data_IF_584120954613
#
_entry.id   IF_584120954613
#
_cell.length_a   1.000
_cell.length_b   1.000
_cell.length_c   1.000
_cell.angle_alpha   90.00
_cell.angle_beta   90.00
_cell.angle_gamma   90.00
#
_symmetry.space_group_name_H-M   'P 1'
#
loop_
_entity.id
_entity.type
_entity.pdbx_description
1 polymer ?
#
# COMPACT_ATOMS: atom_id res chain seq x y z
N UNK A 1 1.30 7.35 16.20
CA UNK A 1 2.82 6.96 16.03
C UNK A 1 4.02 7.79 16.34
N UNK A 2 4.34 7.25 17.49
CA UNK A 2 5.12 8.88 18.06
C UNK A 2 6.59 8.01 17.95
N UNK A 3 7.51 8.92 17.22
CA UNK A 3 9.03 8.23 17.32
C UNK A 3 9.43 7.46 15.86
N UNK A 4 10.92 7.16 15.59
CA UNK A 4 11.51 6.42 14.72
C UNK A 4 11.17 5.24 14.41
N UNK A 5 10.31 4.82 15.16
CA UNK A 5 9.42 3.11 15.04
C UNK A 5 8.50 3.32 14.15
N UNK A 6 7.47 4.64 14.60
CA UNK A 6 6.46 4.94 13.56
C UNK A 6 6.46 4.91 11.98
N UNK A 7 7.56 5.46 11.71
CA UNK A 7 8.21 6.12 10.78
C UNK A 7 8.97 4.71 9.81
N UNK A 8 9.65 3.97 11.01
CA UNK A 8 9.89 2.23 9.93
C UNK A 8 9.04 1.64 9.70
N UNK A 9 7.50 1.81 10.45
CA UNK A 9 6.70 0.64 10.20
C UNK A 9 5.81 1.12 9.03
N UNK A 10 5.73 2.70 8.85
CA UNK A 10 5.41 3.15 7.80
C UNK A 10 5.85 2.92 6.09
N UNK A 11 7.31 2.81 6.41
CA UNK A 11 8.09 2.99 5.32
C UNK A 11 8.63 1.39 5.23
N UNK A 12 8.25 0.66 6.34
CA UNK A 12 7.92 -1.25 5.62
C UNK A 12 6.69 -1.42 4.95
N UNK A 13 5.32 -0.91 5.63
CA UNK A 13 4.27 -1.16 4.80
C UNK A 13 4.19 -0.62 3.51
N UNK A 14 5.13 0.78 3.44
CA UNK A 14 4.87 1.20 1.71
C UNK A 14 6.13 0.12 0.93
N UNK A 15 7.22 -0.43 1.43
CA UNK A 15 7.71 -1.56 1.01
C UNK A 15 7.20 -2.49 0.27
N UNK A 16 6.50 -2.82 1.13
CA UNK A 16 5.04 -4.05 1.04
C UNK A 16 4.25 -3.67 -0.21
N UNK A 17 3.57 -2.51 -0.18
CA UNK A 17 2.70 -2.49 -1.09
C UNK A 17 3.12 -1.62 -2.49
N UNK A 18 4.45 -1.72 -2.98
CA UNK A 18 5.34 -1.38 -3.88
C UNK A 18 5.89 -3.03 -4.18
N UNK A 19 6.26 -3.86 -3.38
CA UNK A 19 6.42 -5.01 -4.31
C UNK A 19 5.07 -5.78 -4.49
N UNK A 20 4.07 -5.54 -3.81
CA UNK A 20 2.70 -6.07 -4.08
C UNK A 20 2.36 -5.03 -5.58
N UNK A 21 2.18 -4.28 -5.65
CA UNK A 21 2.06 -3.54 -6.92
C UNK A 21 2.57 -3.70 -8.26
N UNK A 22 4.18 -4.38 -8.04
CA UNK A 22 4.93 -4.83 -8.88
C UNK A 22 4.46 -6.46 -9.31
N UNK A 23 4.10 -7.53 -8.08
CA UNK A 23 4.04 -8.59 -8.07
C UNK A 23 3.18 -9.67 -8.17
N UNK A 24 1.81 -8.88 -7.74
CA UNK A 24 0.40 -9.62 -7.78
C UNK A 24 0.04 -9.15 -9.49
N UNK A 25 0.19 -8.37 -9.75
CA UNK A 25 -0.79 -8.00 -11.50
C UNK A 25 0.26 -8.82 -12.84
N UNK A 26 1.68 -8.87 -11.77
CA UNK A 26 2.43 -9.70 -13.43
C UNK A 26 2.37 -11.56 -12.97
N UNK A 27 2.50 -11.38 -11.66
CA UNK A 27 2.26 -13.04 -11.41
C UNK A 27 1.09 -13.53 -11.16
N UNK A 28 0.62 -13.96 -9.60
CA UNK A 28 -0.73 -14.04 -9.50
C UNK A 28 -1.72 -14.37 -10.42
N UNK A 29 -1.56 -12.82 -10.63
CA UNK A 29 -3.28 -12.56 -11.55
C UNK A 29 -2.47 -12.48 -13.18
N UNK A 30 -1.30 -12.72 -13.43
CA UNK A 30 -1.04 -12.83 -14.98
C UNK A 30 -1.76 -13.72 -15.57
N UNK A 31 -2.54 -12.83 -16.88
CA UNK A 31 -3.33 -13.19 -17.44
C UNK A 31 -4.82 -12.87 -17.47
N UNK A 32 -5.22 -12.93 -15.84
CA UNK A 32 -6.72 -12.47 -15.36
C UNK A 32 -7.09 -11.62 -16.21
N UNK A 33 -8.59 -11.78 -16.08
CA UNK A 33 -9.15 -10.41 -16.83
C UNK A 33 -10.54 -10.20 -15.99
N UNK A 34 -11.02 -8.60 -15.93
CA UNK A 34 -12.36 -8.65 -15.07
C UNK A 34 -11.95 -8.65 -13.52
N UNK A 35 -12.90 -9.00 -12.79
CA UNK A 35 -13.38 -8.58 -12.14
C UNK A 35 -12.09 -8.57 -10.83
N UNK A 36 -11.44 -9.46 -10.72
CA UNK A 36 -10.22 -10.44 -9.98
C UNK A 36 -9.18 -8.93 -10.34
N UNK A 37 -9.12 -8.47 -11.38
CA UNK A 37 -7.96 -7.49 -11.27
C UNK A 37 -8.70 -6.16 -10.98
N UNK A 38 -9.69 -5.98 -11.14
CA UNK A 38 -10.96 -4.03 -10.62
C UNK A 38 -10.47 -4.80 -8.55
N UNK A 39 -10.87 -5.64 -8.49
CA UNK A 39 -11.08 -5.63 -6.70
C UNK A 39 -9.55 -5.76 -6.47
N UNK A 40 -8.51 -6.09 -6.68
CA UNK A 40 -6.88 -5.99 -6.37
C UNK A 40 -6.64 -4.18 -6.64
N UNK A 41 -6.87 -3.59 -8.04
CA UNK A 41 -6.41 -2.48 -8.23
C UNK A 41 -7.29 -1.79 -7.23
N UNK A 42 -8.71 -1.58 -6.83
CA UNK A 42 -9.28 -1.25 -5.84
C UNK A 42 -9.43 -1.05 -4.59
N UNK A 43 -8.45 -2.46 -4.20
CA UNK A 43 -8.01 -2.72 -2.69
C UNK A 43 -6.72 -2.19 -2.40
N UNK A 44 -5.78 -2.34 -3.79
CA UNK A 44 -4.51 -1.90 -4.10
C UNK A 44 -4.57 -0.23 -3.58
N UNK A 45 -5.26 0.85 -4.16
CA UNK A 45 -5.17 1.84 -4.26
C UNK A 45 -5.83 2.25 -2.76
N UNK A 46 -6.91 1.59 -2.14
CA UNK A 46 -7.56 2.03 -0.92
C UNK A 46 -6.57 1.79 -0.09
N UNK A 47 -6.00 1.00 0.01
CA UNK A 47 -4.43 0.51 0.96
C UNK A 47 -3.48 1.82 1.00
N UNK A 48 -3.28 2.13 -0.36
CA UNK A 48 -2.33 3.51 -0.95
C UNK A 48 -2.83 4.67 -0.26
N UNK A 49 -3.92 4.64 -0.16
CA UNK A 49 -4.64 6.11 0.23
C UNK A 49 -4.82 6.28 1.58
N UNK A 50 -4.94 4.67 2.77
CA UNK A 50 -5.05 4.91 3.70
C UNK A 50 -3.55 5.02 4.21
N UNK A 51 -2.46 4.75 3.93
CA UNK A 51 -0.66 4.70 4.19
C UNK A 51 -0.29 5.95 4.25
N UNK A 52 -1.34 6.80 3.22
CA UNK A 52 -0.73 8.31 2.76
C UNK A 52 -1.34 9.07 4.35
N UNK A 53 -2.58 8.93 4.42
CA UNK A 53 -3.27 9.60 5.32
C UNK A 53 -2.97 9.33 6.71
N UNK A 54 -2.01 8.30 6.92
CA UNK A 54 -1.31 8.11 8.13
C UNK A 54 0.12 8.71 8.83
N UNK A 55 0.76 8.41 7.50
CA UNK A 55 1.71 9.41 7.36
C UNK A 55 1.84 11.09 7.22
N UNK A 56 0.79 11.41 6.57
CA UNK A 56 -0.27 12.99 6.77
C UNK A 56 -0.19 13.10 8.06
N UNK A 57 -1.00 12.48 9.00
CA UNK A 57 -1.28 12.79 10.09
C UNK A 57 -0.13 12.69 11.03
N UNK A 58 0.95 11.58 11.05
CA UNK A 58 2.03 11.57 11.95
C UNK A 58 3.15 11.98 11.25
N UNK A 59 2.63 13.55 10.30
CA UNK A 59 4.03 14.48 10.28
C UNK A 59 3.25 15.71 10.89
N UNK A 60 1.68 16.01 11.18
CA UNK A 60 1.15 16.88 11.39
C UNK A 60 1.38 17.29 12.79
N UNK A 61 1.86 15.90 13.57
CA UNK A 61 1.35 15.47 15.08
C UNK A 61 2.85 15.97 15.20
N UNK A 62 4.07 16.54 14.82
CA UNK A 62 5.44 16.57 14.98
C UNK A 62 6.05 18.03 14.34
#
# INVERSE_FOLDING_TARGET
MTGRSGFAAWLGALAVLVFLGAAVPYGPLAGSIGWSIALFWGGFGLAVIVLIALGAAGWRDR
#
